data_IF_841050802823
#
_entry.id   IF_841050802823
#
_cell.length_a   1.000
_cell.length_b   1.000
_cell.length_c   1.000
_cell.angle_alpha   90.00
_cell.angle_beta   90.00
_cell.angle_gamma   90.00
#
_symmetry.space_group_name_H-M   'P 1'
#
loop_
_entity.id
_entity.type
_entity.pdbx_description
1 polymer ?
#
# COMPACT_ATOMS: atom_id res chain seq x y z
N UNK A 1 3.26 -11.97 11.55
CA UNK A 1 2.37 -10.68 10.87
C UNK A 1 2.45 -11.33 9.63
N UNK A 2 0.82 -11.62 9.18
CA UNK A 2 0.95 -11.56 7.58
C UNK A 2 0.20 -10.66 6.98
N UNK A 3 1.01 -10.11 5.86
CA UNK A 3 0.74 -9.22 5.10
C UNK A 3 -0.08 -9.72 3.68
N UNK A 4 -0.72 -9.10 2.94
CA UNK A 4 -1.37 -9.78 1.63
C UNK A 4 -1.13 -8.54 0.66
N UNK A 5 -1.06 -8.93 -0.52
CA UNK A 5 -0.76 -8.32 -1.71
C UNK A 5 -1.50 -8.70 -3.22
N UNK A 6 -2.41 -7.61 -4.03
CA UNK A 6 -2.96 -8.45 -4.48
C UNK A 6 -2.39 -7.39 -6.28
N UNK A 7 -1.65 -8.55 -6.62
CA UNK A 7 -1.19 -8.26 -8.55
C UNK A 7 -0.95 -9.52 -9.37
N UNK A 8 -0.40 -8.91 -10.23
CA UNK A 8 -0.17 -9.52 -11.77
C UNK A 8 1.17 -10.01 -11.60
N UNK A 9 2.16 -9.12 -10.63
CA UNK A 9 3.42 -9.71 -10.31
C UNK A 9 3.47 -9.84 -8.97
N UNK A 10 4.41 -10.74 -8.68
CA UNK A 10 4.85 -12.34 -7.75
C UNK A 10 6.06 -11.63 -7.59
N UNK A 11 6.93 -10.68 -7.96
CA UNK A 11 7.96 -10.23 -6.90
C UNK A 11 7.89 -9.24 -6.14
N UNK A 12 8.59 -8.89 -4.71
CA UNK A 12 8.58 -7.74 -3.74
C UNK A 12 9.60 -6.72 -3.74
N UNK A 13 9.99 -6.66 -5.29
CA UNK A 13 11.24 -5.43 -5.55
C UNK A 13 10.58 -4.40 -5.60
N UNK A 14 8.92 -3.50 -5.39
CA UNK A 14 8.64 -2.32 -5.19
C UNK A 14 8.82 -1.85 -7.18
N UNK A 15 8.93 -2.41 -8.27
CA UNK A 15 9.14 -1.66 -9.37
C UNK A 15 7.91 -0.94 -9.82
N UNK A 16 6.83 -1.64 -9.52
CA UNK A 16 5.63 -0.75 -9.35
C UNK A 16 5.58 0.82 -9.44
N UNK A 17 6.56 1.05 -8.33
CA UNK A 17 6.61 2.64 -7.42
C UNK A 17 7.56 3.25 -8.20
N UNK A 18 7.77 2.67 -8.77
CA UNK A 18 9.37 3.52 -9.81
C UNK A 18 8.13 3.99 -11.30
N UNK A 19 7.10 3.44 -11.43
CA UNK A 19 6.83 3.80 -13.07
C UNK A 19 5.50 4.65 -12.70
N UNK A 20 4.88 4.73 -11.29
CA UNK A 20 3.52 5.12 -11.00
C UNK A 20 3.32 5.63 -9.31
N UNK A 21 3.04 7.03 -9.41
CA UNK A 21 3.06 7.11 -8.12
C UNK A 21 1.61 6.39 -7.57
N UNK A 22 1.71 5.94 -6.32
CA UNK A 22 0.15 6.01 -5.10
C UNK A 22 0.09 6.57 -4.24
N UNK A 23 -0.74 6.67 -3.30
CA UNK A 23 -1.54 7.69 -2.46
C UNK A 23 -0.17 7.82 -1.62
N UNK A 24 0.62 7.12 -1.49
CA UNK A 24 1.82 7.38 0.34
C UNK A 24 3.17 7.59 -1.07
N UNK A 25 3.48 7.66 -1.89
CA UNK A 25 4.39 7.66 -2.79
C UNK A 25 4.56 8.62 -4.14
N UNK A 26 5.47 9.47 -4.53
CA UNK A 26 5.36 9.97 -6.05
C UNK A 26 6.44 8.74 -6.92
N UNK A 27 6.32 8.80 -8.20
CA UNK A 27 6.61 7.97 -9.16
C UNK A 27 8.16 7.72 -8.83
N UNK A 28 8.90 6.84 -8.88
CA UNK A 28 11.05 7.24 -8.69
C UNK A 28 11.00 6.67 -7.64
N UNK A 29 10.36 5.91 -6.69
CA UNK A 29 11.06 4.97 -5.58
C UNK A 29 10.16 3.82 -5.51
N UNK A 30 11.00 2.84 -5.19
CA UNK A 30 10.51 1.12 -4.84
C UNK A 30 10.14 1.27 -3.69
N UNK A 31 8.45 0.63 -3.69
CA UNK A 31 7.70 0.61 -2.46
C UNK A 31 6.49 -0.81 -2.89
N UNK A 32 6.03 -1.30 -2.22
CA UNK A 32 5.18 -2.02 -1.82
C UNK A 32 4.01 -2.05 -1.26
N UNK A 33 2.72 -2.12 -1.45
CA UNK A 33 1.65 -1.82 -0.74
C UNK A 33 1.33 -2.97 -0.86
N UNK A 34 0.39 -3.14 0.61
CA UNK A 34 0.01 -4.21 1.26
C UNK A 34 -1.05 -4.24 2.17
N UNK A 35 -1.69 -5.01 2.39
CA UNK A 35 -2.94 -5.03 3.46
C UNK A 35 -2.94 -6.21 4.48
N UNK A 36 -3.79 -5.70 6.00
CA UNK A 36 -3.86 -6.92 6.64
C UNK A 36 -4.57 -8.32 6.35
N UNK A 37 -5.51 -7.93 5.30
CA UNK A 37 -6.21 -9.06 4.73
C UNK A 37 -6.57 -9.31 3.18
N UNK A 38 -6.86 -10.12 2.85
CA UNK A 38 -6.72 -10.20 1.16
C UNK A 38 -8.01 -9.63 0.82
N UNK A 39 -9.38 -9.42 0.94
CA UNK A 39 -10.70 -8.44 0.97
C UNK A 39 -10.13 -7.26 1.25
N UNK A 40 -9.53 -6.95 2.05
CA UNK A 40 -8.96 -5.29 1.79
C UNK A 40 -7.61 -4.75 0.53
N UNK A 41 -7.05 -6.08 0.45
CA UNK A 41 -6.17 -5.63 -0.71
C UNK A 41 -6.74 -5.49 -1.72
N UNK A 42 -7.71 -6.56 -2.40
CA UNK A 42 -8.61 -6.39 -3.28
C UNK A 42 -9.29 -4.98 -3.43
N UNK A 43 -10.03 -4.71 -2.48
CA UNK A 43 -10.79 -3.83 -2.43
C UNK A 43 -9.82 -2.14 -2.78
N UNK A 44 -8.37 -2.28 -2.52
CA UNK A 44 -7.88 -0.75 -2.34
C UNK A 44 -7.37 -0.66 -4.02
N UNK A 45 -6.95 -1.89 -4.29
CA UNK A 45 -6.58 -2.25 -6.08
C UNK A 45 -7.86 -1.74 -6.73
N UNK A 46 -9.20 -2.60 -6.33
CA UNK A 46 -10.30 -2.03 -6.75
C UNK A 46 -10.61 -0.47 -7.47
N UNK A 47 -10.45 0.30 -6.15
CA UNK A 47 -11.10 2.05 -5.90
C UNK A 47 -9.81 2.84 -6.75
N UNK A 48 -8.74 2.19 -6.60
CA UNK A 48 -7.01 2.90 -7.20
C UNK A 48 -7.31 2.74 -8.27
N UNK A 49 -7.54 2.01 -9.24
CA UNK A 49 -7.37 1.50 -10.66
C UNK A 49 -8.87 1.73 -11.14
N UNK A 50 -9.97 2.54 -10.22
CA UNK A 50 -11.00 2.58 -11.01
C UNK A 50 -11.85 1.21 -11.98
N UNK A 51 -11.36 -0.10 -11.54
CA UNK A 51 -11.93 -1.24 -12.15
C UNK A 51 -12.98 -1.88 -11.64
N UNK A 52 -13.70 -2.33 -12.60
CA UNK A 52 -15.44 -3.46 -12.01
C UNK A 52 -14.54 -4.76 -11.38
N UNK A 53 -14.93 -5.11 -10.66
CA UNK A 53 -14.90 -6.27 -10.37
C UNK A 53 -14.31 -8.01 -11.32
N UNK A 54 -15.18 -7.40 -12.44
CA UNK A 54 -15.26 -8.15 -13.65
C UNK A 54 -14.27 -8.22 -14.68
N UNK A 55 -13.35 -6.77 -14.92
CA UNK A 55 -12.51 -6.74 -15.17
C UNK A 55 -11.24 -6.91 -14.42
N UNK A 56 -10.98 -7.59 -13.84
CA UNK A 56 -9.83 -7.85 -13.29
C UNK A 56 -9.35 -9.06 -13.98
N UNK A 57 -7.86 -9.05 -14.25
CA UNK A 57 -6.89 -9.68 -15.27
C UNK A 57 -7.12 -11.29 -14.35
N UNK A 58 -7.61 -12.58 -14.75
CA UNK A 58 -7.31 -13.74 -14.79
C UNK A 58 -5.84 -13.94 -14.08
N UNK A 59 -5.08 -13.08 -14.31
CA UNK A 59 -3.39 -13.86 -13.99
C UNK A 59 -3.42 -12.73 -12.66
N UNK A 60 -4.13 -12.37 -12.14
CA UNK A 60 -4.25 -11.42 -10.78
C UNK A 60 -3.70 -12.36 -9.72
N UNK A 61 -3.02 -12.12 -8.53
CA UNK A 61 -2.49 -13.65 -7.90
C UNK A 61 -2.92 -12.84 -6.27
N UNK A 62 -3.06 -13.36 -5.48
CA UNK A 62 -3.30 -12.74 -3.70
C UNK A 62 -1.58 -13.58 -3.58
N UNK A 63 -1.32 -12.64 -2.65
CA UNK A 63 0.35 -12.76 -1.68
C UNK A 63 0.25 -12.30 -0.61
N UNK A 64 0.77 -13.94 0.12
CA UNK A 64 0.55 -13.99 1.17
C UNK A 64 2.00 -13.37 1.72
N UNK A 65 2.22 -12.73 2.26
CA UNK A 65 3.29 -12.11 3.17
C UNK A 65 3.74 -12.37 4.48
N UNK A 66 4.56 -13.31 4.73
CA UNK A 66 5.30 -13.32 6.00
C UNK A 66 6.09 -12.38 6.54
N UNK A 67 6.16 -11.77 7.71
CA UNK A 67 6.72 -10.42 8.05
C UNK A 67 7.09 -10.61 9.49
N UNK A 68 8.15 -11.20 10.24
CA UNK A 68 8.86 -11.20 11.30
C UNK A 68 8.33 -10.30 12.62
N UNK A 69 7.49 -10.52 13.79
CA UNK A 69 6.92 -10.22 14.41
C UNK A 69 7.93 -8.96 14.70
N UNK A 70 9.17 -9.42 15.01
CA UNK A 70 9.90 -8.06 15.30
C UNK A 70 10.45 -7.34 14.86
N UNK A 71 10.08 -7.23 13.34
CA UNK A 71 9.72 -6.15 12.34
C UNK A 71 9.31 -4.85 12.73
N UNK A 72 10.45 -3.45 12.50
CA UNK A 72 9.76 -1.93 13.29
C UNK A 72 9.04 -1.86 11.71
N UNK A 73 7.95 -1.10 12.34
CA UNK A 73 6.62 -0.75 11.86
C UNK A 73 6.37 0.88 12.12
N UNK A 74 6.58 1.48 11.38
CA UNK A 74 6.21 3.27 11.72
C UNK A 74 4.85 3.16 11.45
N UNK A 75 3.60 4.11 11.85
CA UNK A 75 2.80 4.61 11.67
C UNK A 75 2.69 5.61 12.09
N UNK A 76 1.76 5.95 10.44
CA UNK A 76 1.41 7.49 10.00
C UNK A 76 0.13 7.84 10.16
N UNK A 77 -0.62 8.64 11.28
CA UNK A 77 -1.76 9.00 11.90
C UNK A 77 -2.02 10.44 10.64
N UNK A 78 -2.10 10.61 9.93
CA UNK A 78 -2.94 11.25 8.59
C UNK A 78 -4.58 11.27 9.03
N UNK A 79 -5.02 11.93 9.48
CA UNK A 79 -6.61 11.98 9.33
C UNK A 79 -6.91 11.69 7.76
N UNK A 80 -7.89 10.80 7.65
CA UNK A 80 -8.72 10.87 6.27
C UNK A 80 -10.24 11.42 5.98
N UNK A 81 -9.69 12.53 7.19
CA UNK A 81 -11.60 13.23 6.86
C UNK A 81 -11.09 14.50 5.95
N UNK A 82 -11.99 15.34 5.90
CA UNK A 82 -12.12 16.59 5.23
C UNK A 82 -11.01 17.31 5.42
N UNK A 83 -10.27 17.77 4.55
CA UNK A 83 -9.12 18.23 4.12
C UNK A 83 -7.59 17.27 4.40
N UNK A 84 -8.09 16.38 3.56
CA UNK A 84 -6.58 15.33 3.69
C UNK A 84 -6.79 15.21 1.85
N UNK A 85 -5.48 15.77 1.73
CA UNK A 85 -4.73 16.06 0.36
C UNK A 85 -3.78 15.18 -0.32
N UNK A 86 -4.37 14.41 -1.29
CA UNK A 86 -3.19 13.58 -2.04
C UNK A 86 -1.67 13.81 -1.97
N UNK A 87 -1.02 15.33 -2.27
CA UNK A 87 0.26 15.92 -2.38
C UNK A 87 0.77 15.22 -0.64
N UNK A 88 -0.10 16.04 0.31
CA UNK A 88 0.68 15.75 2.00
C UNK A 88 0.31 14.35 2.25
N UNK A 89 -0.46 13.41 1.21
CA UNK A 89 0.02 11.61 1.65
C UNK A 89 1.19 10.94 1.28
N UNK A 90 1.54 11.64 -0.37
CA UNK A 90 2.73 11.34 -1.05
C UNK A 90 3.67 11.73 -0.57
N UNK A 91 4.19 12.68 0.01
CA UNK A 91 4.89 14.00 0.73
C UNK A 91 5.50 12.99 1.77
N UNK A 92 4.49 12.63 2.48
CA UNK A 92 5.00 11.54 3.89
C UNK A 92 5.23 10.28 3.42
N UNK A 93 4.69 9.77 2.70
CA UNK A 93 4.80 8.59 2.06
C UNK A 93 6.89 8.10 1.76
N UNK A 94 6.96 9.05 0.73
CA UNK A 94 8.59 9.76 0.45
C UNK A 94 9.24 10.07 1.53
N UNK A 95 9.02 10.79 2.39
CA UNK A 95 10.08 11.17 3.31
C UNK A 95 10.17 9.70 3.99
N UNK A 96 9.14 9.00 4.61
CA UNK A 96 9.50 7.88 5.02
C UNK A 96 10.60 6.85 4.35
N UNK A 97 10.54 6.65 3.04
CA UNK A 97 10.89 5.82 2.29
C UNK A 97 12.83 5.95 2.12
N UNK A 98 12.76 7.58 2.01
CA UNK A 98 13.76 8.04 2.16
C UNK A 98 14.76 7.90 3.65
N UNK A 99 14.36 7.98 4.67
CA UNK A 99 14.61 7.62 6.01
C UNK A 99 15.24 6.74 6.44
N UNK A 100 14.53 5.70 5.61
CA UNK A 100 15.22 3.71 6.06
C UNK A 100 14.75 3.83 7.36
N UNK A 101 13.61 4.19 8.37
CA UNK A 101 13.22 4.46 9.16
C UNK A 101 13.02 2.64 10.14
N UNK A 102 12.04 2.36 8.93
CA UNK A 102 11.66 1.10 9.34
C UNK A 102 11.02 0.57 7.72
N UNK A 103 11.26 -1.09 7.81
CA UNK A 103 10.60 -1.83 6.61
C UNK A 103 9.18 -1.73 6.03
N UNK A 104 8.18 -1.31 7.30
CA UNK A 104 6.92 -1.07 7.22
C UNK A 104 6.40 0.33 7.41
N UNK A 105 5.53 0.88 6.79
CA UNK A 105 4.75 1.94 7.06
C UNK A 105 3.27 1.92 7.26
N UNK A 106 2.18 1.81 7.76
CA UNK A 106 1.15 1.49 8.69
C UNK A 106 0.60 2.99 8.16
N UNK A 107 -0.59 2.88 7.35
CA UNK A 107 -1.38 3.89 6.98
C UNK A 107 -2.43 3.80 6.63
N UNK A 108 -3.68 5.08 7.02
CA UNK A 108 -4.83 4.84 7.17
C UNK A 108 -5.30 4.16 5.92
N UNK A 109 -6.51 3.07 5.96
CA UNK A 109 -7.38 3.15 4.66
C UNK A 109 -8.14 4.23 4.05
N UNK A 110 -8.62 4.49 2.88
CA UNK A 110 -9.63 5.05 2.61
C UNK A 110 -10.80 4.24 2.79
N UNK A 111 -10.68 3.28 2.56
CA UNK A 111 -11.71 2.06 2.41
C UNK A 111 -12.91 1.86 3.39
N UNK A 112 -11.58 0.96 4.66
CA UNK A 112 -11.52 0.64 5.56
C UNK A 112 -10.88 1.15 6.73
N UNK A 113 -11.31 2.03 6.82
CA UNK A 113 -10.14 3.41 8.27
C UNK A 113 -9.71 2.33 9.44
N UNK A 114 -10.74 1.44 9.99
CA UNK A 114 -10.42 0.64 11.07
C UNK A 114 -8.96 -0.27 10.83
N UNK A 115 -8.80 -0.60 9.51
CA UNK A 115 -7.51 -1.40 9.05
C UNK A 115 -6.64 -0.37 8.45
N UNK A 116 -5.35 -0.84 8.51
CA UNK A 116 -4.14 -0.22 8.11
C UNK A 116 -3.78 -1.07 6.69
N UNK A 117 -3.37 0.09 5.59
CA UNK A 117 -2.47 -0.72 4.52
C UNK A 117 -1.07 -0.67 4.60
N UNK A 118 -0.18 -1.40 4.20
CA UNK A 118 1.30 -1.58 4.56
C UNK A 118 2.17 -1.41 3.17
N UNK A 119 3.53 -0.95 3.43
CA UNK A 119 4.06 -0.56 2.59
C UNK A 119 5.37 -1.23 2.95
#
# INVERSE_FOLDING_TARGET
MTLWRVSNHTSLDGTGGLRASGRWHNRGKRIVYCATNPATALLEILVHAEIDIQDIPVTIRYLEIEAPDSIAIESLDISAGAGWQPEKSRRAGDEWLISKRSALLRVPSVIVPATGTFS
#
